data_IF_032845823760
#
_entry.id   IF_032845823760
#
_cell.length_a   1.000
_cell.length_b   1.000
_cell.length_c   1.000
_cell.angle_alpha   90.00
_cell.angle_beta   90.00
_cell.angle_gamma   90.00
#
_symmetry.space_group_name_H-M   'P 1'
#
loop_
_entity.id
_entity.type
_entity.pdbx_description
1 polymer ?
#
# COMPACT_ATOMS: atom_id res chain seq x y z
N UNK A 1 28.41 -0.04 12.93
CA UNK A 1 28.05 0.23 11.02
C UNK A 1 26.35 -0.29 11.36
N UNK A 2 25.27 0.09 11.23
CA UNK A 2 23.84 -0.48 11.22
C UNK A 2 23.40 0.48 10.75
N UNK A 3 23.48 1.53 9.81
CA UNK A 3 22.75 2.57 9.45
C UNK A 3 21.94 1.66 8.02
N UNK A 4 21.75 0.46 7.82
CA UNK A 4 20.87 0.29 6.71
C UNK A 4 19.42 -1.00 6.75
N UNK A 5 19.60 -1.28 8.00
CA UNK A 5 18.66 -2.35 8.58
C UNK A 5 17.01 -2.15 9.08
N UNK A 6 17.27 -0.56 8.50
CA UNK A 6 15.67 0.02 9.02
C UNK A 6 15.64 0.92 7.86
N UNK A 7 14.78 0.75 6.71
CA UNK A 7 14.81 1.31 5.31
C UNK A 7 13.55 2.53 5.60
N UNK A 8 14.30 3.61 4.98
CA UNK A 8 12.78 4.88 5.20
C UNK A 8 11.83 4.66 6.72
N UNK A 9 11.67 4.96 7.32
CA UNK A 9 10.75 4.79 8.87
C UNK A 9 10.06 5.94 8.51
N UNK A 10 8.60 6.07 7.71
CA UNK A 10 7.92 6.97 7.46
C UNK A 10 7.89 7.89 8.86
N UNK A 11 8.32 8.70 9.17
CA UNK A 11 7.85 9.35 10.67
C UNK A 11 7.19 10.65 9.87
N UNK A 12 5.87 9.95 9.93
CA UNK A 12 4.76 11.00 9.28
C UNK A 12 4.34 12.46 10.91
N UNK A 13 5.18 12.51 11.85
CA UNK A 13 4.65 13.37 13.15
C UNK A 13 6.05 14.22 12.90
N UNK A 14 7.33 13.86 12.37
CA UNK A 14 8.06 14.97 12.48
C UNK A 14 8.30 15.73 10.72
N UNK A 15 7.99 15.22 9.82
CA UNK A 15 8.03 15.71 8.25
C UNK A 15 6.73 16.39 8.17
N UNK A 16 5.55 16.31 8.38
CA UNK A 16 4.71 17.29 8.26
C UNK A 16 4.89 18.58 8.96
N UNK A 17 5.69 18.84 9.90
CA UNK A 17 6.21 19.82 10.90
C UNK A 17 7.22 20.79 9.56
N UNK A 18 7.84 20.31 8.81
CA UNK A 18 8.72 20.80 8.24
C UNK A 18 8.09 21.16 6.70
N UNK A 19 7.62 20.81 6.48
CA UNK A 19 7.02 21.02 5.33
C UNK A 19 5.59 21.85 4.56
N UNK A 20 4.64 21.66 5.72
CA UNK A 20 3.31 22.62 5.86
C UNK A 20 3.78 23.96 6.09
N UNK A 21 2.83 25.00 4.81
CA UNK A 21 2.96 26.24 5.15
C UNK A 21 1.55 26.13 6.22
N UNK A 22 0.73 25.43 6.58
CA UNK A 22 -0.41 24.94 7.68
C UNK A 22 0.51 25.37 9.02
N UNK A 23 -0.60 25.94 9.92
CA UNK A 23 -0.16 25.79 11.17
C UNK A 23 -0.22 24.66 11.82
N UNK A 24 0.60 24.66 13.20
CA UNK A 24 0.59 23.22 13.51
C UNK A 24 -0.70 22.73 14.29
N UNK A 25 -2.11 23.60 14.20
CA UNK A 25 -3.17 23.29 14.69
C UNK A 25 -4.00 22.14 13.08
N UNK A 26 -3.77 22.93 12.26
CA UNK A 26 -4.33 22.63 11.33
C UNK A 26 -3.83 20.63 10.63
N UNK A 27 -2.42 20.76 11.07
CA UNK A 27 -1.86 19.65 10.67
C UNK A 27 -2.36 18.55 11.91
N UNK A 28 -2.02 19.01 12.93
CA UNK A 28 -3.06 18.53 13.94
C UNK A 28 -4.33 17.59 13.36
N UNK A 29 -5.45 18.39 13.06
CA UNK A 29 -6.98 18.41 12.91
C UNK A 29 -6.97 17.48 11.53
N UNK A 30 -6.00 17.67 10.86
CA UNK A 30 -5.89 16.83 9.40
C UNK A 30 -5.83 15.42 10.02
N UNK A 31 -4.60 15.16 10.67
CA UNK A 31 -3.95 13.79 10.96
C UNK A 31 -4.49 13.03 12.08
N UNK A 32 -5.67 14.12 13.02
CA UNK A 32 -6.74 13.12 13.78
C UNK A 32 -7.82 12.70 13.01
N UNK A 33 -8.62 13.77 12.57
CA UNK A 33 -9.30 13.43 11.30
C UNK A 33 -9.25 12.15 10.47
N UNK A 34 -7.81 11.76 9.75
CA UNK A 34 -7.54 10.73 9.34
C UNK A 34 -7.47 9.31 9.92
N UNK A 35 -6.58 9.62 11.57
CA UNK A 35 -6.87 8.15 12.36
C UNK A 35 -8.11 8.52 12.83
N UNK A 36 -9.04 9.29 13.14
CA UNK A 36 -10.15 8.86 13.17
C UNK A 36 -11.11 8.39 12.46
N UNK A 37 -11.50 8.73 11.16
CA UNK A 37 -12.12 8.04 10.09
C UNK A 37 -11.69 6.69 10.00
N UNK A 38 -10.22 6.43 9.95
CA UNK A 38 -10.23 4.85 9.34
C UNK A 38 -10.42 4.46 10.86
N UNK A 39 -10.17 4.61 12.37
CA UNK A 39 -10.84 3.80 13.60
C UNK A 39 -12.28 3.60 13.74
N UNK A 40 -12.94 4.98 13.40
CA UNK A 40 -14.40 4.63 13.09
C UNK A 40 -14.72 4.14 11.82
N UNK A 41 -14.30 3.72 10.73
CA UNK A 41 -14.88 2.98 9.60
C UNK A 41 -14.27 1.41 10.33
N UNK A 42 -13.08 1.31 10.51
CA UNK A 42 -12.80 0.03 11.22
C UNK A 42 -14.28 -0.96 12.39
N UNK A 43 -14.56 -0.01 13.52
CA UNK A 43 -15.43 -0.10 14.36
C UNK A 43 -16.36 -0.57 13.42
N UNK A 44 -16.65 0.29 12.82
CA UNK A 44 -18.47 0.16 12.26
C UNK A 44 -18.40 -1.20 11.62
N UNK A 45 -17.36 -1.95 10.76
CA UNK A 45 -16.94 -2.77 9.46
C UNK A 45 -17.33 -4.54 11.00
N UNK A 46 -17.15 -3.91 12.24
CA UNK A 46 -16.97 -4.52 13.03
C UNK A 46 -18.22 -4.70 14.08
N UNK A 47 -19.10 -3.67 13.87
CA UNK A 47 -20.84 -3.22 14.54
C UNK A 47 -20.26 -3.10 16.07
N UNK A 48 -19.58 -2.42 16.14
CA UNK A 48 -18.85 -1.30 17.38
C UNK A 48 -19.58 -0.47 17.72
N UNK A 49 -20.40 -0.31 18.65
CA UNK A 49 -20.93 1.33 18.92
C UNK A 49 -20.18 2.53 19.07
N UNK A 50 -20.17 3.67 18.24
CA UNK A 50 -19.16 4.45 18.60
C UNK A 50 -20.07 5.62 19.44
N UNK A 51 -20.89 5.61 19.25
CA UNK A 51 -21.73 6.52 20.80
C UNK A 51 -21.29 6.28 21.88
N UNK A 52 -20.74 5.51 22.30
CA UNK A 52 -20.63 5.27 23.36
C UNK A 52 -19.03 5.77 24.35
N UNK A 53 -19.84 6.06 25.85
CA UNK A 53 -18.80 7.07 26.34
C UNK A 53 -17.86 7.14 26.86
N UNK A 54 -17.00 5.95 26.60
CA UNK A 54 -15.72 4.89 26.16
C UNK A 54 -15.12 5.10 25.17
N UNK A 55 -16.14 5.32 23.89
CA UNK A 55 -15.67 5.86 22.63
C UNK A 55 -15.35 7.29 22.41
N UNK A 56 -15.91 7.86 23.05
CA UNK A 56 -16.04 9.52 22.82
C UNK A 56 -14.61 10.27 24.04
N UNK A 57 -14.31 9.58 25.04
CA UNK A 57 -13.64 9.17 25.64
C UNK A 57 -11.82 8.97 24.72
N UNK A 58 -11.91 7.58 24.51
CA UNK A 58 -10.54 7.68 23.75
C UNK A 58 -10.48 8.66 22.42
N UNK A 59 -11.22 8.92 21.77
CA UNK A 59 -10.61 9.61 20.73
C UNK A 59 -10.29 11.27 21.90
N UNK A 60 -11.13 11.72 22.32
CA UNK A 60 -10.63 13.20 23.22
C UNK A 60 -8.92 12.87 23.64
N UNK A 61 -8.75 11.50 23.78
CA UNK A 61 -7.85 11.58 24.33
C UNK A 61 -6.68 11.01 23.56
N UNK A 62 -7.01 10.58 22.33
CA UNK A 62 -6.15 10.52 21.17
C UNK A 62 -5.67 11.90 20.25
N UNK A 63 -6.69 12.96 20.65
CA UNK A 63 -6.67 13.83 20.23
C UNK A 63 -6.03 14.67 20.92
N UNK A 64 -6.02 14.68 22.35
CA UNK A 64 -4.93 15.44 23.17
C UNK A 64 -3.86 14.99 22.99
N UNK A 65 -3.24 13.67 23.21
CA UNK A 65 -2.24 12.80 22.89
C UNK A 65 -0.99 13.37 21.49
N UNK A 66 -2.07 13.26 20.21
CA UNK A 66 -1.45 14.57 19.30
C UNK A 66 -1.18 15.76 19.76
N UNK A 67 -1.61 16.50 20.41
CA UNK A 67 -1.18 17.63 20.52
C UNK A 67 -0.26 18.03 21.05
N UNK A 68 -0.28 17.05 22.08
CA UNK A 68 1.14 16.49 23.44
C UNK A 68 2.37 16.40 22.44
N UNK A 69 2.31 15.66 21.50
CA UNK A 69 3.06 15.29 20.73
C UNK A 69 3.49 16.24 19.86
N UNK A 70 2.79 16.65 18.80
CA UNK A 70 2.84 18.14 18.31
C UNK A 70 2.89 19.84 19.00
N UNK A 71 3.14 19.50 19.84
CA UNK A 71 3.53 20.87 20.86
C UNK A 71 4.98 20.38 21.20
N UNK A 72 5.31 19.52 21.75
CA UNK A 72 6.85 18.94 21.70
C UNK A 72 7.76 19.52 20.82
N UNK A 73 9.21 19.94 21.51
CA UNK A 73 10.02 20.46 20.30
C UNK A 73 11.14 18.97 20.06
N UNK A 74 11.01 18.92 18.74
CA UNK A 74 11.86 17.68 18.36
C UNK A 74 13.64 17.76 18.74
N UNK A 75 14.26 16.65 19.42
CA UNK A 75 15.98 16.91 19.63
C UNK A 75 16.03 17.18 18.36
N UNK A 76 17.10 18.23 18.09
CA UNK A 76 17.94 18.74 17.06
C UNK A 76 18.37 17.56 16.09
N UNK A 77 18.91 16.51 16.70
CA UNK A 77 19.29 15.16 15.81
C UNK A 77 18.58 14.85 15.02
N UNK A 78 17.03 14.60 15.78
CA UNK A 78 15.95 13.98 15.03
C UNK A 78 15.37 15.13 13.71
N UNK A 79 15.32 16.65 14.41
CA UNK A 79 15.28 17.58 13.35
C UNK A 79 16.19 17.61 12.31
N UNK A 80 17.62 17.13 11.75
CA UNK A 80 18.29 16.82 11.33
C UNK A 80 18.08 15.69 10.47
N UNK A 81 17.84 14.65 10.98
CA UNK A 81 17.37 13.54 9.96
C UNK A 81 15.90 13.83 9.19
N UNK A 82 14.88 14.41 10.09
CA UNK A 82 13.70 14.16 9.66
C UNK A 82 13.70 15.63 8.14
N UNK A 83 15.02 16.77 8.33
CA UNK A 83 14.94 17.26 7.07
C UNK A 83 15.98 16.91 6.06
N UNK A 84 16.68 16.06 6.21
CA UNK A 84 17.59 15.05 5.55
C UNK A 84 16.18 13.62 4.77
N UNK A 85 16.15 13.27 5.32
CA UNK A 85 14.97 12.04 5.17
C UNK A 85 13.82 12.68 4.10
N UNK A 86 13.21 14.24 4.09
CA UNK A 86 12.77 15.10 3.04
C UNK A 86 13.29 15.14 2.31
N UNK A 87 14.28 16.02 2.05
CA UNK A 87 14.88 16.33 0.91
C UNK A 87 15.59 15.19 0.08
N UNK A 88 15.60 13.77 0.10
CA UNK A 88 15.57 13.03 -0.42
C UNK A 88 14.19 12.26 -0.90
N UNK A 89 12.89 12.29 -0.39
CA UNK A 89 11.68 12.19 -0.34
C UNK A 89 11.08 12.83 -2.06
N UNK A 90 11.53 14.42 -1.75
CA UNK A 90 11.46 15.40 -2.83
C UNK A 90 12.49 15.24 -3.77
N UNK A 91 13.43 15.01 -3.32
CA UNK A 91 14.43 14.85 -5.22
C UNK A 91 13.94 13.31 -5.87
N UNK A 92 13.59 12.37 -5.03
CA UNK A 92 12.95 11.23 -5.58
C UNK A 92 11.43 11.54 -6.62
N UNK A 93 10.48 12.23 -5.84
CA UNK A 93 9.38 12.97 -5.99
C UNK A 93 9.38 13.78 -7.71
N UNK A 94 10.48 14.67 -7.47
CA UNK A 94 11.00 15.36 -8.69
C UNK A 94 11.40 14.52 -9.62
N UNK A 95 12.09 13.77 -9.36
CA UNK A 95 12.82 12.73 -10.30
C UNK A 95 12.27 12.03 -11.28
N UNK A 96 10.66 11.52 -10.38
CA UNK A 96 9.71 10.60 -11.14
C UNK A 96 8.69 11.61 -11.85
N UNK A 97 8.48 12.79 -11.45
CA UNK A 97 8.27 13.58 -11.87
C UNK A 97 8.32 14.41 -13.60
N UNK A 98 9.96 14.48 -13.70
CA UNK A 98 10.21 14.81 -14.87
C UNK A 98 10.93 14.06 -15.65
N UNK A 99 11.06 12.35 -15.11
CA UNK A 99 11.43 10.97 -15.60
C UNK A 99 10.30 10.26 -15.98
N UNK A 100 9.28 9.98 -16.78
CA UNK A 100 8.65 9.20 -16.79
C UNK A 100 8.92 7.89 -17.11
N UNK A 101 10.15 7.85 -17.50
CA UNK A 101 11.05 6.32 -17.42
C UNK A 101 11.44 5.82 -16.44
N UNK A 102 11.65 6.58 -15.48
CA UNK A 102 11.58 6.18 -13.86
C UNK A 102 10.40 5.36 -13.58
N UNK A 103 10.40 4.17 -12.65
CA UNK A 103 9.50 3.60 -11.95
C UNK A 103 10.11 3.60 -10.69
N UNK A 104 9.55 3.23 -9.89
CA UNK A 104 9.89 3.09 -8.43
C UNK A 104 9.19 1.78 -8.07
N UNK A 105 9.54 0.03 -7.83
CA UNK A 105 9.22 -1.01 -7.54
C UNK A 105 9.66 -1.41 -6.34
N UNK A 106 8.68 -2.03 -5.53
CA UNK A 106 8.77 -2.61 -4.54
C UNK A 106 9.76 -4.20 -4.39
N UNK A 107 10.93 -4.66 -3.41
CA UNK A 107 11.82 -5.49 -3.72
C UNK A 107 10.79 -6.56 -2.84
N UNK A 108 10.63 -8.04 -3.38
CA UNK A 108 10.31 -8.80 -2.59
C UNK A 108 11.42 -9.33 -1.41
N UNK A 109 12.47 -9.23 -1.76
CA UNK A 109 13.82 -9.83 -0.56
C UNK A 109 13.62 -9.19 0.45
N UNK A 110 13.85 -7.65 0.15
CA UNK A 110 14.31 -6.65 1.76
C UNK A 110 13.69 -5.31 1.84
N UNK A 111 12.47 -5.63 1.62
CA UNK A 111 11.62 -4.72 1.86
C UNK A 111 12.01 -2.78 1.15
N UNK A 112 12.95 -3.18 0.33
CA UNK A 112 13.41 -2.15 0.05
C UNK A 112 13.23 -1.69 -1.58
N UNK A 113 13.07 -0.37 -1.94
CA UNK A 113 12.40 0.19 -2.63
C UNK A 113 13.57 0.53 -4.18
N UNK A 114 13.55 -0.53 -5.06
CA UNK A 114 14.02 0.06 -6.31
C UNK A 114 13.62 0.94 -6.90
N UNK A 115 14.46 2.15 -7.11
CA UNK A 115 14.31 3.52 -8.38
C UNK A 115 15.17 3.16 -9.54
N UNK A 116 14.97 3.32 -10.78
CA UNK A 116 15.62 2.93 -11.74
C UNK A 116 14.79 3.12 -13.09
N UNK A 117 14.89 2.72 -14.09
CA UNK A 117 14.22 3.17 -15.41
C UNK A 117 13.51 1.60 -15.35
N UNK A 118 12.45 2.09 -16.60
CA UNK A 118 11.85 0.20 -16.58
C UNK A 118 12.51 -0.46 -17.45
N UNK A 119 13.27 0.18 -18.28
CA UNK A 119 13.76 -0.87 -19.45
C UNK A 119 14.65 -1.52 -18.69
N UNK A 120 15.24 -1.23 -17.36
CA UNK A 120 16.35 -2.27 -16.72
C UNK A 120 15.75 -3.71 -16.08
N UNK A 121 14.47 -3.06 -16.09
CA UNK A 121 13.82 -4.07 -15.15
C UNK A 121 13.17 -5.30 -16.49
N UNK A 122 12.96 -4.71 -17.52
CA UNK A 122 12.19 -5.34 -18.66
C UNK A 122 13.82 -5.88 -18.82
N UNK A 123 14.62 -5.80 -19.39
CA UNK A 123 15.75 -6.32 -19.44
C UNK A 123 16.73 -7.51 -18.69
N UNK A 124 16.34 -7.27 -17.54
CA UNK A 124 16.79 -8.20 -16.02
C UNK A 124 15.40 -9.25 -16.04
N UNK A 125 14.44 -9.08 -16.62
CA UNK A 125 13.66 -9.95 -16.68
C UNK A 125 14.12 -10.57 -18.16
N UNK A 126 14.31 -10.20 -19.06
CA UNK A 126 14.89 -11.10 -20.14
C UNK A 126 16.43 -11.64 -20.34
N UNK A 127 17.17 -10.96 -19.44
CA UNK A 127 18.40 -11.91 -18.92
C UNK A 127 17.97 -13.19 -17.77
N UNK A 128 17.07 -12.81 -16.78
CA UNK A 128 16.51 -14.08 -16.14
C UNK A 128 15.76 -15.33 -17.10
N UNK A 129 15.08 -14.91 -17.58
CA UNK A 129 14.59 -15.75 -18.64
C UNK A 129 15.86 -16.72 -19.28
N UNK A 130 16.51 -16.10 -20.30
CA UNK A 130 17.82 -16.73 -20.93
C UNK A 130 18.32 -17.21 -19.94
N UNK A 131 18.50 -16.93 -19.38
CA UNK A 131 19.65 -18.07 -17.90
C UNK A 131 18.58 -19.02 -17.39
N UNK A 132 17.73 -19.22 -16.85
CA UNK A 132 16.76 -20.12 -16.08
C UNK A 132 15.77 -21.18 -17.24
N UNK A 133 15.50 -20.75 -18.21
CA UNK A 133 14.89 -21.52 -19.23
C UNK A 133 13.66 -21.50 -18.36
N UNK A 134 13.09 -20.88 -17.62
CA UNK A 134 12.02 -20.92 -16.53
C UNK A 134 10.24 -20.33 -17.13
N UNK A 135 10.75 -19.92 -18.41
CA UNK A 135 9.68 -19.16 -18.84
C UNK A 135 9.39 -19.61 -20.53
N UNK A 136 8.69 -19.84 -20.65
CA UNK A 136 7.83 -20.62 -22.12
C UNK A 136 7.33 -19.07 -23.02
N UNK A 137 7.56 -18.85 -23.73
CA UNK A 137 6.39 -17.57 -24.58
C UNK A 137 5.35 -18.80 -25.50
N UNK A 138 4.41 -18.23 -25.11
CA UNK A 138 3.16 -18.88 -26.45
C UNK A 138 2.87 -18.32 -27.27
N UNK A 139 3.59 -18.86 -28.26
CA UNK A 139 3.89 -17.59 -29.67
C UNK A 139 2.52 -17.87 -30.51
N UNK A 140 1.50 -18.63 -30.50
CA UNK A 140 0.06 -18.67 -31.12
C UNK A 140 -0.97 -17.73 -30.38
N UNK A 141 -0.19 -16.99 -29.87
CA UNK A 141 -1.55 -15.55 -28.73
C UNK A 141 -2.23 -16.68 -27.86
N UNK A 142 -2.05 -18.33 -27.75
CA UNK A 142 -2.92 -18.39 -26.96
C UNK A 142 -3.14 -18.06 -25.28
N UNK A 143 -4.18 -18.00 -24.76
CA UNK A 143 -3.74 -17.42 -23.00
C UNK A 143 -4.05 -18.74 -22.18
N UNK A 144 -3.36 -19.44 -21.65
CA UNK A 144 -4.09 -20.92 -21.25
C UNK A 144 -4.55 -20.41 -20.18
N UNK A 145 -4.77 -19.37 -19.68
CA UNK A 145 -5.67 -18.45 -18.20
C UNK A 145 -6.90 -18.31 -18.77
N UNK A 146 -7.33 -18.42 -20.52
CA UNK A 146 -8.89 -18.55 -20.75
C UNK A 146 -9.08 -19.69 -20.68
N UNK A 147 -8.55 -20.29 -20.87
CA UNK A 147 -8.45 -21.95 -20.84
C UNK A 147 -9.03 -22.39 -19.73
N UNK A 148 -8.50 -22.49 -19.12
CA UNK A 148 -8.80 -22.90 -17.62
C UNK A 148 -10.39 -22.23 -16.87
N UNK A 149 -10.32 -20.83 -16.89
CA UNK A 149 -11.45 -19.89 -16.36
C UNK A 149 -12.73 -20.40 -17.41
N UNK A 150 -12.56 -21.53 -18.61
CA UNK A 150 -13.65 -21.57 -19.25
C UNK A 150 -13.77 -23.13 -18.91
N UNK A 151 -12.81 -23.73 -18.69
CA UNK A 151 -13.09 -25.21 -17.83
C UNK A 151 -13.62 -24.97 -16.69
N UNK A 152 -13.08 -24.21 -15.65
CA UNK A 152 -13.77 -23.74 -14.09
C UNK A 152 -15.24 -23.86 -14.50
N UNK A 153 -15.48 -22.88 -15.51
CA UNK A 153 -16.83 -22.33 -15.44
C UNK A 153 -17.74 -23.74 -15.87
N UNK A 154 -17.35 -24.40 -16.73
CA UNK A 154 -17.77 -25.09 -17.36
C UNK A 154 -17.94 -26.56 -16.49
N UNK A 155 -17.10 -26.68 -15.25
CA UNK A 155 -17.15 -27.49 -14.25
C UNK A 155 -18.40 -26.97 -13.47
N UNK A 156 -18.41 -26.11 -13.20
CA UNK A 156 -19.37 -25.25 -12.09
C UNK A 156 -20.55 -25.26 -12.41
N UNK A 157 -21.13 -24.94 -14.06
CA UNK A 157 -21.92 -24.91 -14.61
C UNK A 157 -22.67 -26.48 -14.06
N UNK A 158 -21.88 -27.47 -14.92
CA UNK A 158 -22.19 -28.85 -14.71
C UNK A 158 -22.76 -29.45 -13.31
N UNK A 159 -21.94 -29.05 -12.28
CA UNK A 159 -22.11 -29.59 -11.00
C UNK A 159 -23.40 -28.96 -10.37
N UNK A 160 -23.60 -27.21 -10.84
CA UNK A 160 -24.74 -26.55 -10.42
C UNK A 160 -26.09 -27.84 -11.15
N UNK A 161 -25.76 -28.07 -12.88
CA UNK A 161 -26.78 -28.17 -13.33
C UNK A 161 -27.29 -30.00 -12.97
N UNK A 162 -26.28 -30.64 -12.02
CA UNK A 162 -26.64 -32.00 -11.31
C UNK A 162 -27.02 -31.79 -10.20
N UNK A 163 -27.14 -30.65 -9.24
CA UNK A 163 -27.66 -30.23 -8.22
C UNK A 163 -26.47 -30.58 -7.54
N UNK A 164 -25.23 -30.98 -7.50
CA UNK A 164 -24.01 -30.66 -6.66
C UNK A 164 -23.49 -29.92 -5.85
N UNK A 165 -23.81 -28.92 -6.29
CA UNK A 165 -24.03 -27.41 -6.02
C UNK A 165 -25.05 -26.68 -5.66
N UNK A 166 -25.39 -25.54 -4.59
CA UNK A 166 -25.95 -24.57 -4.35
C UNK A 166 -25.47 -23.81 -5.30
N UNK A 167 -26.69 -22.31 -5.85
CA UNK A 167 -26.85 -21.53 -6.30
C UNK A 167 -25.54 -20.16 -5.69
N UNK A 168 -25.89 -20.43 -4.30
CA UNK A 168 -24.97 -19.70 -3.09
C UNK A 168 -23.19 -20.06 -3.28
N UNK A 169 -23.18 -21.61 -3.23
CA UNK A 169 -21.94 -21.77 -3.66
C UNK A 169 -21.27 -21.98 -5.07
N UNK A 170 -21.90 -21.79 -5.65
CA UNK A 170 -21.86 -21.59 -7.25
C UNK A 170 -21.36 -20.04 -7.47
N UNK A 171 -21.97 -19.21 -7.04
CA UNK A 171 -21.72 -17.36 -6.59
C UNK A 171 -20.35 -17.71 -6.32
N UNK A 172 -20.06 -17.64 -5.24
CA UNK A 172 -18.65 -18.16 -4.64
C UNK A 172 -17.66 -18.67 -5.02
N UNK A 173 -17.69 -20.11 -5.43
CA UNK A 173 -16.65 -20.34 -6.63
C UNK A 173 -16.18 -19.50 -7.44
N UNK A 174 -17.57 -18.86 -8.43
CA UNK A 174 -17.13 -18.23 -9.75
C UNK A 174 -15.83 -17.28 -9.92
N UNK A 175 -15.12 -17.31 -10.93
CA UNK A 175 -14.42 -16.45 -10.90
C UNK A 175 -14.87 -15.13 -11.11
N UNK A 176 -13.75 -13.94 -10.36
CA UNK A 176 -13.91 -12.84 -10.27
C UNK A 176 -14.15 -11.80 -11.24
N UNK A 177 -14.75 -11.82 -12.64
CA UNK A 177 -14.70 -11.47 -13.66
C UNK A 177 -13.96 -9.23 -13.53
N UNK A 178 -14.27 -9.28 -12.53
CA UNK A 178 -14.31 -7.43 -12.37
C UNK A 178 -13.20 -6.99 -12.06
N UNK A 179 -12.14 -7.85 -11.77
CA UNK A 179 -10.06 -7.33 -11.57
C UNK A 179 -9.85 -8.02 -12.76
N UNK A 180 -9.74 -8.78 -13.76
CA UNK A 180 -9.24 -9.12 -14.82
C UNK A 180 -8.79 -8.05 -15.65
#
# INVERSE_FOLDING_TARGET
MSMLMNGFKYIIPCQSRLCSRQSINEIIHEQYQKIASTVKDCLNDHRIPIAGARTIQIFSELERTLHQLQSQKLSKVLGKRAQYEYKIVRSIQRLIHRRKDIVVRRTDKNKVFYIGKAIDFERKAEEYMLKTDAYQEIPDGHCPLADNLHAVKTLLDYLLGKHALTKNQYNQLSPNLKNL
#
